data_IF_950470970297
#
_entry.id   IF_950470970297
#
_cell.length_a   1.000
_cell.length_b   1.000
_cell.length_c   1.000
_cell.angle_alpha   90.00
_cell.angle_beta   90.00
_cell.angle_gamma   90.00
#
_symmetry.space_group_name_H-M   'P 1'
#
loop_
_entity.id
_entity.type
_entity.pdbx_description
1 polymer ?
#
# COMPACT_ATOMS: atom_id res chain seq x y z
N UNK A 1 17.04 4.28 -7.51
CA UNK A 1 15.65 3.97 -7.51
C UNK A 1 14.98 3.33 -7.71
N UNK A 2 14.10 2.24 -6.46
CA UNK A 2 13.87 0.94 -6.94
C UNK A 2 12.10 1.55 -7.27
N UNK A 3 12.14 0.35 -8.35
CA UNK A 3 10.86 0.28 -8.87
C UNK A 3 9.80 -0.19 -7.67
N UNK A 4 9.03 0.77 -7.48
CA UNK A 4 7.84 0.96 -6.76
C UNK A 4 6.97 0.28 -7.30
N UNK A 5 5.88 -0.93 -6.60
CA UNK A 5 5.00 -1.66 -7.48
C UNK A 5 3.79 -1.63 -6.53
N UNK A 6 2.67 -1.55 -7.13
CA UNK A 6 1.09 -1.26 -7.18
C UNK A 6 0.86 -2.42 -5.62
N UNK A 7 0.92 -3.41 -6.19
CA UNK A 7 1.17 -4.19 -5.00
C UNK A 7 1.63 -4.09 -3.31
N UNK A 8 2.98 -3.23 -3.44
CA UNK A 8 3.46 -3.08 -2.17
C UNK A 8 2.55 -1.66 -1.81
N UNK A 9 1.93 -0.66 -2.70
CA UNK A 9 1.11 -0.27 -2.11
C UNK A 9 -0.31 -0.42 -1.81
N UNK A 10 -1.11 -1.09 -2.51
CA UNK A 10 -2.07 -2.26 -1.75
C UNK A 10 -1.36 -2.52 -0.37
N UNK A 11 -0.54 -2.99 -0.58
CA UNK A 11 0.04 -3.85 1.10
C UNK A 11 -0.25 -3.20 2.18
N UNK A 12 0.95 -1.66 1.52
CA UNK A 12 0.63 -0.42 2.51
C UNK A 12 -0.42 0.00 3.15
N UNK A 13 -1.20 0.14 1.84
CA UNK A 13 -2.67 0.62 2.58
C UNK A 13 -3.45 0.38 3.28
N UNK A 14 -3.29 -1.45 2.80
CA UNK A 14 -3.82 -2.30 3.71
C UNK A 14 -3.51 -2.08 5.21
N UNK A 15 -1.93 -2.46 5.74
CA UNK A 15 -1.70 -2.13 6.94
C UNK A 15 -2.07 -0.80 7.70
N UNK A 16 -2.00 -0.01 7.20
CA UNK A 16 -2.38 1.54 7.84
C UNK A 16 -3.81 1.55 7.91
N UNK A 17 -5.00 0.39 6.89
CA UNK A 17 -6.32 0.85 7.68
C UNK A 17 -6.68 -0.11 8.72
N UNK A 18 -5.95 -1.03 8.70
CA UNK A 18 -6.53 -2.27 9.28
C UNK A 18 -5.70 -2.23 10.70
N UNK A 19 -4.75 -1.32 11.14
CA UNK A 19 -3.72 -0.37 11.96
C UNK A 19 -3.28 -1.90 12.27
N UNK A 20 -2.57 -2.74 12.23
CA UNK A 20 -1.71 -3.72 12.14
C UNK A 20 -1.27 -4.84 11.36
N UNK A 21 -0.01 -5.25 11.14
CA UNK A 21 0.54 -6.03 10.09
C UNK A 21 -0.33 -7.32 9.85
N UNK A 22 -0.41 -8.34 10.62
CA UNK A 22 -1.17 -9.21 10.76
C UNK A 22 -2.58 -9.40 10.54
N UNK A 23 -3.32 -8.25 11.01
CA UNK A 23 -4.60 -8.15 10.56
C UNK A 23 -4.61 -7.66 8.83
N UNK A 24 -3.82 -7.05 8.72
CA UNK A 24 -3.86 -7.10 7.08
C UNK A 24 -2.86 -8.31 6.81
N UNK A 25 -1.89 -9.37 7.16
CA UNK A 25 -1.84 -10.10 6.11
C UNK A 25 -3.25 -11.27 6.28
N UNK A 26 -4.13 -11.39 7.19
CA UNK A 26 -5.23 -12.32 7.23
C UNK A 26 -5.68 -11.40 5.98
N UNK A 27 -6.40 -10.33 5.94
CA UNK A 27 -7.19 -9.55 4.82
C UNK A 27 -6.24 -9.61 3.40
N UNK A 28 -5.13 -9.55 3.36
CA UNK A 28 -4.47 -9.82 2.02
C UNK A 28 -4.21 -11.52 1.25
N UNK A 29 -4.79 -12.50 2.65
CA UNK A 29 -4.56 -13.83 2.24
C UNK A 29 -3.24 -14.33 2.38
N UNK A 30 -2.22 -13.69 2.90
CA UNK A 30 -0.61 -13.95 3.10
C UNK A 30 -0.34 -13.78 4.76
N UNK A 31 1.49 -13.84 4.37
CA UNK A 31 1.51 -13.84 5.93
C UNK A 31 2.17 -12.74 6.72
N UNK A 32 2.00 -12.28 7.76
CA UNK A 32 2.83 -10.98 8.10
C UNK A 32 4.12 -10.58 8.00
N UNK A 33 4.81 -11.86 7.99
CA UNK A 33 5.87 -11.89 7.44
C UNK A 33 6.51 -11.26 5.83
N UNK A 34 5.32 -11.74 5.08
CA UNK A 34 5.61 -11.11 3.48
C UNK A 34 4.87 -9.88 3.13
N UNK A 35 3.78 -9.26 4.43
CA UNK A 35 3.57 -7.63 4.36
C UNK A 35 4.68 -6.94 4.89
N UNK A 36 5.45 -7.54 5.96
CA UNK A 36 7.14 -6.76 6.48
C UNK A 36 7.62 -6.53 5.98
N UNK A 37 7.60 -7.59 4.57
CA UNK A 37 9.32 -7.74 3.67
C UNK A 37 8.25 -6.45 2.27
N UNK A 38 7.09 -6.29 2.19
CA UNK A 38 6.52 -5.42 1.36
C UNK A 38 7.03 -3.96 1.46
N UNK A 39 6.45 -4.05 3.09
CA UNK A 39 6.44 -2.68 3.55
C UNK A 39 7.82 -2.34 3.71
N UNK A 40 9.12 -3.24 3.69
CA UNK A 40 10.14 -2.51 3.73
C UNK A 40 10.93 -2.30 2.18
N UNK A 41 9.75 -2.93 1.45
CA UNK A 41 11.10 -2.80 0.31
C UNK A 41 10.26 -1.13 -0.63
N UNK A 42 8.68 -0.92 -0.20
CA UNK A 42 8.12 -0.04 -0.28
C UNK A 42 9.23 1.48 0.58
N UNK A 43 9.57 1.15 1.47
CA UNK A 43 10.06 2.04 2.39
C UNK A 43 11.50 2.33 2.13
N UNK A 44 12.08 1.43 1.42
CA UNK A 44 13.88 1.42 1.03
C UNK A 44 13.34 2.29 -0.49
N UNK A 45 12.55 1.94 -1.27
CA UNK A 45 12.34 2.62 -3.02
C UNK A 45 11.85 4.12 -3.06
N UNK A 46 11.19 4.17 -1.54
CA UNK A 46 11.10 5.60 -1.36
C UNK A 46 11.98 6.61 -0.32
N UNK A 47 12.71 5.60 0.00
CA UNK A 47 13.74 6.32 1.10
C UNK A 47 13.36 7.33 2.15
N UNK A 48 12.15 6.55 3.13
CA UNK A 48 11.55 7.10 3.86
C UNK A 48 10.89 5.97 5.15
N UNK A 49 10.79 6.41 6.02
CA UNK A 49 9.82 4.94 7.19
C UNK A 49 8.49 5.70 6.88
N UNK A 50 7.84 4.33 6.77
CA UNK A 50 5.95 4.37 6.45
C UNK A 50 5.38 4.70 8.04
N UNK A 51 6.05 3.27 8.84
CA UNK A 51 5.45 2.83 9.86
C UNK A 51 6.18 3.19 11.10
N UNK A 52 5.96 3.90 12.50
CA UNK A 52 6.52 3.85 13.72
C UNK A 52 6.97 2.57 13.85
N UNK A 53 8.63 2.39 14.31
CA UNK A 53 8.79 1.03 15.00
C UNK A 53 8.78 0.86 16.83
N UNK A 54 7.88 1.69 17.50
CA UNK A 54 7.79 1.83 18.94
C UNK A 54 6.78 0.60 19.02
N UNK A 55 6.85 -0.25 20.25
CA UNK A 55 6.13 -1.37 20.39
C UNK A 55 4.28 -1.47 20.58
N UNK A 56 3.74 -0.46 20.28
CA UNK A 56 2.14 -0.71 20.60
C UNK A 56 1.48 -0.26 19.41
N UNK A 57 1.95 -0.48 18.02
CA UNK A 57 1.36 -0.83 17.09
C UNK A 57 1.76 -0.25 15.50
N UNK A 58 1.01 -0.53 14.76
CA UNK A 58 0.98 -0.35 13.56
C UNK A 58 0.49 1.10 13.10
N UNK A 59 1.07 2.32 13.51
CA UNK A 59 1.03 3.95 13.27
C UNK A 59 1.90 4.38 12.42
N UNK A 60 1.26 4.93 11.32
CA UNK A 60 1.83 5.82 10.85
C UNK A 60 3.11 7.11 11.01
N UNK A 61 4.27 6.89 10.04
CA UNK A 61 4.59 8.24 10.65
C UNK A 61 4.47 9.82 9.90
N UNK A 62 4.85 10.54 10.25
CA UNK A 62 4.11 11.71 9.83
C UNK A 62 4.27 11.77 7.86
N UNK A 63 5.07 11.31 7.79
CA UNK A 63 5.97 10.88 6.65
C UNK A 63 4.84 10.05 5.85
N UNK A 64 4.81 8.71 6.39
CA UNK A 64 3.51 7.85 6.45
C UNK A 64 2.41 8.27 5.91
N UNK A 65 1.47 8.83 7.14
CA UNK A 65 0.45 9.91 6.29
C UNK A 65 0.27 10.81 5.35
N UNK A 66 1.28 11.29 4.41
CA UNK A 66 1.18 11.88 3.74
C UNK A 66 1.33 10.59 2.18
N UNK A 67 2.52 9.66 2.44
CA UNK A 67 2.34 8.96 1.50
C UNK A 67 0.86 8.23 1.39
N UNK A 68 0.32 7.68 2.82
CA UNK A 68 -1.31 7.38 2.54
C UNK A 68 -1.92 7.91 1.78
N UNK A 69 -2.02 9.34 1.93
CA UNK A 69 -3.09 10.26 1.05
C UNK A 69 -2.25 9.59 -0.86
N UNK A 70 -1.21 10.07 -0.89
CA UNK A 70 -0.90 9.84 -1.88
C UNK A 70 -0.97 8.47 -2.29
N UNK A 71 -1.03 7.45 -1.93
CA UNK A 71 -1.23 5.48 -1.91
C UNK A 71 -2.86 5.70 -2.49
N UNK A 72 -3.71 6.30 -1.76
CA UNK A 72 -5.23 5.97 -2.05
C UNK A 72 -5.54 6.96 -3.42
N UNK A 73 -4.54 7.41 -3.87
CA UNK A 73 -4.96 8.88 -5.00
C UNK A 73 -4.44 7.73 -6.01
N UNK A 74 -3.05 6.89 -6.45
CA UNK A 74 -2.83 6.50 -6.83
C UNK A 74 -3.44 4.91 -7.27
N UNK A 75 -4.61 4.85 -6.34
CA UNK A 75 -4.62 3.14 -6.00
C UNK A 75 -6.77 3.56 -7.14
N UNK A 76 -6.80 4.71 -6.49
CA UNK A 76 -8.37 5.36 -7.38
C UNK A 76 -7.76 6.15 -8.59
N UNK A 77 -6.93 6.55 -9.39
CA UNK A 77 -6.13 6.09 -10.57
C UNK A 77 -5.97 4.71 -11.30
N UNK A 78 -5.73 4.03 -10.97
CA UNK A 78 -5.76 2.61 -11.47
C UNK A 78 -6.73 2.09 -11.67
N UNK A 79 -7.92 2.04 -10.87
CA UNK A 79 -9.81 1.56 -10.81
C UNK A 79 -10.44 2.35 -11.87
N UNK A 80 -9.95 3.70 -12.01
CA UNK A 80 -10.52 4.51 -12.70
C UNK A 80 -10.15 4.09 -14.29
N UNK A 81 -8.35 4.17 -14.32
CA UNK A 81 -7.99 3.18 -15.46
C UNK A 81 -8.99 2.25 -16.39
N UNK A 82 -8.64 1.32 -15.15
CA UNK A 82 -9.30 -0.15 -15.60
C UNK A 82 -10.57 -0.29 -15.89
N UNK A 83 -11.48 0.68 -14.75
CA UNK A 83 -12.64 0.91 -16.19
C UNK A 83 -13.21 1.46 -17.40
N UNK A 84 -11.99 2.96 -17.64
CA UNK A 84 -12.04 3.30 -18.98
C UNK A 84 -11.66 2.15 -19.84
N UNK A 85 -10.52 1.23 -19.17
CA UNK A 85 -10.37 0.13 -20.29
C UNK A 85 -11.50 -0.44 -20.77
N UNK A 86 -12.43 -1.06 -20.06
CA UNK A 86 -13.79 -1.96 -20.01
C UNK A 86 -14.74 -1.21 -20.91
N UNK A 87 -14.83 0.14 -20.76
CA UNK A 87 -15.76 0.94 -21.20
C UNK A 87 -15.68 0.95 -22.83
N UNK A 88 -13.96 1.12 -22.91
CA UNK A 88 -14.04 1.28 -24.46
C UNK A 88 -14.25 -0.09 -25.46
N UNK A 89 -13.96 -0.64 -24.28
CA UNK A 89 -14.23 -1.87 -25.35
C UNK A 89 -15.95 -2.81 -25.60
N UNK A 90 -16.40 -2.10 -24.82
CA UNK A 90 -18.23 -2.37 -25.02
C UNK A 90 -18.83 -1.43 -26.40
N UNK A 91 -18.05 -0.56 -26.45
CA UNK A 91 -18.53 0.22 -27.49
C UNK A 91 -17.52 -0.11 -29.12
N UNK A 92 -17.35 -0.84 -29.20
CA UNK A 92 -16.37 -1.89 -30.78
C UNK A 92 -16.80 -3.56 -30.59
#
# INVERSE_FOLDING_TARGET
>A
MGKMKLRDLRCFATVAREGGFERAARRLGTTQGTVSKRIKALENDLDIELFCRESCGSSLTPEGELAYVYTLNILSMEDKLLKFSEEVREDV
#
